data_IF_012540090925
#
_entry.id   IF_012540090925
#
_cell.length_a   1.000
_cell.length_b   1.000
_cell.length_c   1.000
_cell.angle_alpha   90.00
_cell.angle_beta   90.00
_cell.angle_gamma   90.00
#
_symmetry.space_group_name_H-M   'P 1'
#
loop_
_entity.id
_entity.type
_entity.pdbx_description
1 polymer ?
#
# COMPACT_ATOMS: atom_id res chain seq x y z
N UNK A 1 54.37 2.42 -25.18
CA UNK A 1 54.15 1.82 -24.01
C UNK A 1 53.61 1.98 -23.36
N UNK A 2 51.93 1.77 -23.14
CA UNK A 2 50.82 2.23 -22.55
C UNK A 2 51.06 2.51 -20.75
N UNK A 3 50.52 3.44 -19.93
CA UNK A 3 50.33 3.59 -19.12
C UNK A 3 49.20 4.59 -19.00
N UNK A 4 47.88 4.14 -19.31
CA UNK A 4 46.33 4.83 -19.42
C UNK A 4 45.79 4.40 -17.92
N UNK A 5 46.14 5.63 -16.54
CA UNK A 5 45.59 4.99 -15.40
C UNK A 5 44.15 4.76 -15.80
N UNK A 6 43.64 4.03 -15.46
CA UNK A 6 42.15 3.84 -15.01
C UNK A 6 41.41 4.77 -14.07
N UNK A 7 40.89 5.94 -14.75
CA UNK A 7 40.07 7.08 -13.74
C UNK A 7 39.31 6.15 -13.83
N UNK A 8 38.68 5.54 -12.38
CA UNK A 8 37.51 5.70 -11.98
C UNK A 8 36.15 6.14 -12.54
N UNK A 9 35.15 5.36 -12.99
CA UNK A 9 34.48 6.12 -13.62
C UNK A 9 33.12 6.34 -12.63
N UNK A 10 33.14 7.84 -12.23
CA UNK A 10 32.06 8.54 -11.16
C UNK A 10 30.80 7.94 -11.97
N UNK A 11 30.78 7.72 -13.06
CA UNK A 11 29.12 7.83 -13.42
C UNK A 11 28.56 6.38 -13.27
N UNK A 12 29.42 5.39 -12.55
CA UNK A 12 28.82 3.77 -12.56
C UNK A 12 29.23 3.03 -11.60
N UNK A 13 29.11 2.38 -11.06
CA UNK A 13 29.75 1.21 -9.98
C UNK A 13 28.79 0.19 -9.59
N UNK A 14 29.48 -1.24 -9.53
CA UNK A 14 28.62 -2.23 -8.71
C UNK A 14 29.33 -3.09 -8.50
N UNK A 15 28.46 -3.54 -6.84
CA UNK A 15 29.38 -4.73 -6.11
C UNK A 15 28.23 -5.91 -6.17
N UNK A 16 28.72 -6.74 -5.71
CA UNK A 16 28.05 -8.18 -4.87
C UNK A 16 28.43 -8.37 -3.36
N UNK A 17 27.96 -8.58 -2.80
CA UNK A 17 28.90 -8.84 -1.01
C UNK A 17 27.44 -10.36 -0.44
N UNK A 18 28.40 -10.88 -0.12
CA UNK A 18 27.50 -12.06 0.23
C UNK A 18 28.30 -12.24 1.86
N UNK A 19 27.84 -11.64 3.19
CA UNK A 19 27.51 -11.65 4.62
C UNK A 19 27.04 -13.24 5.41
N UNK A 20 26.21 -13.58 4.71
CA UNK A 20 25.56 -14.69 5.56
C UNK A 20 26.42 -16.05 5.61
N UNK A 21 27.46 -16.70 5.04
CA UNK A 21 28.52 -17.20 5.62
C UNK A 21 28.90 -17.23 6.88
N UNK A 22 28.87 -18.24 7.81
CA UNK A 22 28.88 -17.79 9.27
C UNK A 22 30.56 -16.93 9.43
N UNK A 23 31.88 -17.57 8.43
CA UNK A 23 33.44 -16.72 8.26
C UNK A 23 33.13 -15.35 8.18
N UNK A 24 32.14 -15.02 7.30
CA UNK A 24 31.98 -13.52 7.08
C UNK A 24 31.44 -12.43 8.14
N UNK A 25 30.61 -12.75 9.03
CA UNK A 25 29.57 -12.29 10.05
C UNK A 25 30.14 -11.10 11.06
N UNK A 26 31.53 -11.20 11.57
CA UNK A 26 32.50 -10.37 12.24
C UNK A 26 32.90 -8.92 11.72
N UNK A 27 32.77 -8.96 10.30
CA UNK A 27 33.64 -8.06 9.67
C UNK A 27 32.80 -7.77 8.29
N UNK A 28 31.41 -8.22 8.47
CA UNK A 28 30.37 -8.25 6.99
C UNK A 28 29.93 -7.01 6.98
N UNK A 29 29.45 -5.85 7.84
CA UNK A 29 28.38 -4.78 7.39
C UNK A 29 30.13 -3.62 7.41
N UNK A 30 31.20 -3.71 7.95
CA UNK A 30 32.72 -2.71 7.66
C UNK A 30 32.72 -3.41 6.06
N UNK A 31 32.42 -4.81 5.42
CA UNK A 31 33.22 -4.48 4.46
C UNK A 31 31.76 -3.83 3.07
N UNK A 32 30.55 -4.07 3.68
CA UNK A 32 29.45 -3.63 3.37
C UNK A 32 29.41 -1.87 3.38
N UNK A 33 29.90 -1.52 4.05
CA UNK A 33 30.08 0.07 3.99
C UNK A 33 31.27 0.44 3.22
N UNK A 34 32.56 -0.94 3.08
CA UNK A 34 33.67 -0.15 2.24
C UNK A 34 33.59 -0.21 0.43
N UNK A 35 32.52 -1.45 0.97
CA UNK A 35 31.99 -1.36 -0.99
C UNK A 35 31.13 -0.43 -1.39
N UNK A 36 30.41 0.14 -0.43
CA UNK A 36 29.50 1.19 -0.90
C UNK A 36 30.41 2.00 -1.28
N UNK A 37 31.18 2.52 -0.14
CA UNK A 37 32.14 4.14 -0.44
C UNK A 37 32.75 3.78 -1.63
N UNK A 38 32.80 3.06 -2.08
CA UNK A 38 34.08 2.29 -3.36
C UNK A 38 33.01 2.33 -4.69
N UNK A 39 32.27 1.63 -4.20
CA UNK A 39 31.62 1.23 -5.72
C UNK A 39 29.70 2.51 -6.50
N UNK A 40 29.16 2.61 -5.11
CA UNK A 40 28.21 3.61 -5.18
C UNK A 40 29.04 4.96 -4.97
N UNK A 41 29.37 5.33 -3.65
CA UNK A 41 29.77 6.45 -3.28
C UNK A 41 29.07 7.48 -2.67
N UNK A 42 29.51 8.37 -1.81
CA UNK A 42 28.51 9.59 -1.49
C UNK A 42 27.47 10.90 -1.65
N UNK A 43 27.29 10.53 -3.19
CA UNK A 43 26.05 10.47 -3.50
C UNK A 43 24.91 10.11 -3.15
N UNK A 44 24.86 8.97 -2.99
CA UNK A 44 23.61 8.40 -1.78
C UNK A 44 23.89 7.96 -0.64
N UNK A 45 24.40 8.92 0.53
CA UNK A 45 24.47 8.52 1.52
C UNK A 45 23.51 6.99 2.20
N UNK A 46 24.56 6.40 3.14
CA UNK A 46 23.40 5.32 4.00
C UNK A 46 23.15 6.31 5.34
N UNK A 47 21.60 5.46 5.51
CA UNK A 47 21.12 5.95 7.40
C UNK A 47 22.56 5.46 7.81
N UNK A 48 22.37 6.52 9.59
CA UNK A 48 23.13 5.35 10.53
C UNK A 48 22.66 4.27 10.63
N UNK A 49 23.00 3.22 10.50
CA UNK A 49 22.59 1.76 11.54
C UNK A 49 23.12 2.04 12.60
N UNK A 50 21.44 1.15 13.70
CA UNK A 50 21.91 0.95 14.70
C UNK A 50 22.97 0.09 15.37
N UNK A 51 23.95 0.37 16.10
CA UNK A 51 25.43 0.00 16.40
C UNK A 51 24.91 -2.17 16.59
N UNK A 52 23.80 -2.55 17.36
CA UNK A 52 23.17 -3.39 17.17
C UNK A 52 23.03 -4.33 16.67
N UNK A 53 22.96 -4.33 15.07
CA UNK A 53 23.36 -4.82 13.73
C UNK A 53 24.43 -5.19 13.49
N UNK A 54 25.98 -4.24 13.90
CA UNK A 54 27.20 -5.00 13.54
C UNK A 54 27.54 -6.53 13.95
N UNK A 55 26.99 -6.63 14.96
CA UNK A 55 27.57 -8.52 15.56
C UNK A 55 26.79 -9.01 15.08
N UNK A 56 25.58 -8.90 14.29
CA UNK A 56 24.63 -10.09 13.53
C UNK A 56 24.10 -9.47 12.04
N UNK A 57 25.08 -9.08 11.21
CA UNK A 57 25.06 -8.39 9.96
C UNK A 57 25.10 -10.01 9.09
N UNK A 58 24.45 -10.41 8.45
CA UNK A 58 23.58 -11.40 7.81
C UNK A 58 22.70 -10.97 6.66
N UNK A 59 23.25 -10.37 5.58
CA UNK A 59 22.78 -9.68 4.38
C UNK A 59 23.76 -10.45 3.28
N UNK A 60 22.82 -10.50 2.26
CA UNK A 60 23.01 -10.92 1.06
C UNK A 60 23.02 -9.63 -0.18
N UNK A 61 23.80 -8.62 -0.69
CA UNK A 61 23.31 -7.20 -1.25
C UNK A 61 23.77 -7.32 -3.01
N UNK A 62 23.24 -7.20 -3.73
CA UNK A 62 23.76 -6.78 -4.55
C UNK A 62 23.60 -5.21 -5.16
N UNK A 63 24.42 -4.31 -5.23
CA UNK A 63 24.36 -2.76 -5.38
C UNK A 63 24.88 -2.33 -6.81
N UNK A 64 24.14 -1.47 -7.60
CA UNK A 64 24.41 -0.53 -8.47
C UNK A 64 24.58 0.48 -8.52
N UNK A 65 25.67 1.91 -8.82
CA UNK A 65 25.11 3.03 -9.16
C UNK A 65 24.85 3.41 -10.99
N UNK A 66 23.98 4.10 -11.34
CA UNK A 66 23.77 4.30 -12.70
C UNK A 66 23.83 5.81 -12.75
N UNK A 67 24.77 6.75 -12.76
CA UNK A 67 24.85 8.37 -12.82
C UNK A 67 24.58 8.40 -11.26
N UNK A 68 23.33 9.10 -11.21
CA UNK A 68 22.37 9.74 -10.06
C UNK A 68 21.43 8.92 -9.76
N UNK A 69 21.18 7.52 -10.30
CA UNK A 69 20.36 6.22 -9.86
C UNK A 69 20.86 5.23 -9.15
N UNK A 70 20.88 4.87 -7.98
CA UNK A 70 21.20 3.40 -7.22
C UNK A 70 20.11 3.01 -6.89
N UNK A 71 20.49 1.12 -7.22
CA UNK A 71 20.09 0.36 -7.13
C UNK A 71 20.31 -0.55 -6.20
N UNK A 72 19.69 -1.09 -4.93
CA UNK A 72 20.07 -2.42 -4.48
C UNK A 72 19.24 -2.82 -3.74
N UNK A 73 19.47 -4.75 -4.27
CA UNK A 73 19.03 -5.60 -4.32
C UNK A 73 19.17 -6.38 -2.75
N UNK A 74 18.65 -6.48 -1.73
CA UNK A 74 19.27 -7.14 -0.03
C UNK A 74 18.13 -8.60 0.24
N UNK A 75 18.62 -9.33 0.73
CA UNK A 75 18.00 -10.91 0.95
C UNK A 75 19.16 -10.52 2.57
N UNK A 76 18.16 -10.53 3.47
CA UNK A 76 18.48 -10.10 4.85
C UNK A 76 18.79 -11.64 5.73
N UNK A 77 19.09 -12.02 6.19
CA UNK A 77 18.70 -13.31 7.35
C UNK A 77 18.52 -12.71 8.90
N UNK A 78 19.16 -11.68 9.29
CA UNK A 78 18.70 -10.62 10.27
C UNK A 78 17.84 -9.93 10.49
N UNK A 79 17.56 -9.15 11.38
CA UNK A 79 16.79 -7.86 11.26
C UNK A 79 17.60 -6.41 11.29
N UNK A 80 17.27 -5.74 10.55
CA UNK A 80 17.90 -4.25 10.31
C UNK A 80 17.53 -3.36 10.66
N UNK A 81 17.88 -2.44 11.12
CA UNK A 81 17.44 -1.15 11.93
C UNK A 81 18.55 -0.01 11.94
N UNK A 82 18.04 1.08 11.25
CA UNK A 82 18.93 2.42 11.46
C UNK A 82 17.96 3.06 12.83
N UNK A 83 19.31 4.16 12.94
CA UNK A 83 19.41 4.96 14.36
C UNK A 83 18.50 5.70 14.29
N UNK A 84 17.80 6.49 14.99
CA UNK A 84 16.89 6.73 15.44
C UNK A 84 17.30 8.15 15.02
N UNK A 85 17.91 8.93 13.77
CA UNK A 85 18.86 10.33 13.92
C UNK A 85 18.02 10.49 12.17
N UNK A 86 17.37 11.85 12.27
CA UNK A 86 17.36 11.78 10.91
C UNK A 86 18.69 12.50 10.36
N UNK A 87 18.97 12.16 9.04
CA UNK A 87 20.48 12.45 8.08
C UNK A 87 19.59 13.13 7.08
N UNK A 88 20.15 14.27 7.03
CA UNK A 88 20.42 15.31 5.72
C UNK A 88 19.24 15.58 5.36
N UNK A 89 18.82 16.62 4.04
CA UNK A 89 18.13 16.78 3.40
C UNK A 89 18.48 15.87 1.69
N UNK A 90 17.47 15.12 1.62
CA UNK A 90 17.63 14.20 0.81
C UNK A 90 16.73 14.59 -0.43
N UNK A 91 17.07 15.62 -1.51
CA UNK A 91 16.11 15.73 -2.36
C UNK A 91 15.80 14.57 -3.72
N UNK A 92 15.27 13.34 -3.10
CA UNK A 92 15.53 12.30 -3.88
C UNK A 92 13.92 11.38 -3.81
N UNK A 93 13.93 10.49 -5.24
CA UNK A 93 12.89 9.48 -4.84
C UNK A 93 12.82 8.59 -4.52
N UNK A 94 12.35 7.63 -3.68
CA UNK A 94 12.96 5.94 -3.09
C UNK A 94 12.07 5.14 -3.22
N UNK A 95 11.72 4.53 -4.20
CA UNK A 95 11.02 2.89 -4.12
C UNK A 95 11.54 1.94 -3.09
N UNK A 96 10.87 1.34 -2.91
CA UNK A 96 10.90 0.19 -2.12
C UNK A 96 9.87 -1.03 -2.48
N UNK A 97 10.44 -2.43 -3.22
CA UNK A 97 9.90 -3.38 -3.13
C UNK A 97 10.07 -4.62 -2.31
N UNK A 98 9.05 -5.47 -1.79
CA UNK A 98 9.46 -6.47 -0.52
C UNK A 98 8.46 -7.47 -1.21
N UNK A 99 9.46 -8.27 -1.34
CA UNK A 99 9.03 -9.49 -1.83
C UNK A 99 9.06 -10.69 -0.89
N UNK A 100 9.87 -10.50 0.58
CA UNK A 100 9.74 -11.44 1.77
C UNK A 100 9.84 -10.31 2.95
N UNK A 101 9.22 -10.81 3.66
CA UNK A 101 9.20 -9.97 5.15
C UNK A 101 8.72 -8.94 5.39
N UNK A 102 9.07 -7.60 5.83
CA UNK A 102 8.13 -6.85 6.00
C UNK A 102 9.56 -5.25 6.36
N UNK A 103 9.50 -4.56 5.30
CA UNK A 103 10.38 -2.77 5.67
C UNK A 103 9.29 -1.65 6.61
N UNK A 104 9.55 -1.22 7.57
CA UNK A 104 8.80 -0.57 8.28
C UNK A 104 9.51 0.84 8.26
N UNK A 105 9.12 1.80 7.69
CA UNK A 105 9.64 3.21 7.60
C UNK A 105 9.35 4.08 8.70
N UNK A 106 10.27 4.55 9.19
CA UNK A 106 9.43 5.69 10.72
C UNK A 106 10.29 4.76 11.62
N UNK A 107 10.13 6.33 12.55
CA UNK A 107 10.20 5.67 13.90
C UNK A 107 9.94 5.31 14.48
N UNK A 108 10.17 4.88 15.71
CA UNK A 108 9.36 3.74 16.93
C UNK A 108 8.45 4.38 17.67
N UNK A 109 8.25 5.29 17.73
CA UNK A 109 7.53 6.27 18.82
C UNK A 109 6.18 7.06 18.48
N UNK A 110 5.69 7.02 17.00
CA UNK A 110 4.37 7.26 16.95
C UNK A 110 3.96 8.13 14.98
N UNK A 111 2.76 8.34 14.67
CA UNK A 111 3.05 9.18 13.73
C UNK A 111 3.73 8.66 12.60
N UNK A 112 3.40 9.08 11.41
CA UNK A 112 4.05 8.63 10.02
C UNK A 112 5.01 6.94 10.01
N UNK A 113 4.73 6.29 10.42
CA UNK A 113 5.19 4.76 10.57
C UNK A 113 4.55 4.02 9.37
N UNK A 114 5.25 3.66 8.26
CA UNK A 114 4.29 3.09 7.01
C UNK A 114 5.31 1.82 7.11
N UNK A 115 4.55 0.53 7.14
CA UNK A 115 5.36 -0.54 7.00
C UNK A 115 4.69 -1.14 4.80
N UNK A 116 5.94 -1.71 4.55
CA UNK A 116 5.92 -2.37 2.97
C UNK A 116 6.09 -3.75 3.23
N UNK A 117 4.78 -4.68 3.36
CA UNK A 117 4.80 -5.81 3.31
C UNK A 117 5.22 -6.85 2.29
N UNK A 118 5.24 -8.05 2.47
CA UNK A 118 5.85 -8.56 1.03
C UNK A 118 4.65 -9.09 -0.02
N UNK A 119 5.34 -8.83 -1.31
CA UNK A 119 3.99 -9.02 -1.99
C UNK A 119 3.55 -7.41 -2.49
N UNK A 120 4.39 -6.39 -1.78
CA UNK A 120 3.78 -4.89 -1.92
C UNK A 120 4.83 -3.96 -2.25
N UNK A 121 4.99 -2.81 -3.22
CA UNK A 121 5.67 -1.68 -3.17
C UNK A 121 5.43 -0.11 -2.31
N UNK A 122 5.95 0.51 -2.10
CA UNK A 122 6.39 1.63 -1.78
C UNK A 122 6.81 2.87 -2.92
N UNK A 123 6.69 3.96 -3.31
CA UNK A 123 6.94 4.76 -4.20
C UNK A 123 6.64 6.44 -3.58
N UNK A 124 7.95 6.91 -3.09
CA UNK A 124 7.78 8.62 -2.64
C UNK A 124 9.01 9.06 -2.96
N UNK A 125 8.08 10.35 -2.96
CA UNK A 125 9.60 11.58 -2.20
C UNK A 125 9.99 11.77 -1.19
N UNK A 126 10.82 12.00 -0.81
CA UNK A 126 11.68 11.70 0.61
C UNK A 126 12.18 13.43 0.18
N UNK A 127 12.58 13.98 1.09
CA UNK A 127 12.89 14.86 1.63
C UNK A 127 14.15 15.35 3.08
N UNK A 128 14.10 14.24 3.90
CA UNK A 128 15.18 13.60 4.68
C UNK A 128 15.09 12.06 4.93
N UNK A 129 15.94 11.48 5.01
CA UNK A 129 16.50 10.41 5.36
C UNK A 129 15.12 10.07 6.20
N UNK A 130 14.69 8.91 6.50
CA UNK A 130 13.27 8.29 6.87
C UNK A 130 14.26 6.93 7.61
N UNK A 131 14.24 6.80 9.28
CA UNK A 131 14.82 5.75 9.63
C UNK A 131 14.15 4.60 9.17
N UNK A 132 14.71 3.07 9.25
CA UNK A 132 13.57 2.25 9.00
C UNK A 132 14.16 0.49 9.88
N UNK A 133 13.07 -0.38 9.83
CA UNK A 133 13.33 -1.63 10.20
C UNK A 133 13.08 -2.44 9.24
N UNK A 134 14.07 -4.05 9.73
CA UNK A 134 13.01 -4.74 8.67
C UNK A 134 13.15 -6.14 9.61
N UNK A 135 12.59 -6.90 9.49
CA UNK A 135 12.18 -8.15 9.86
C UNK A 135 13.58 -9.47 9.69
N UNK A 136 13.91 -10.15 10.14
CA UNK A 136 14.28 -11.45 9.79
C UNK A 136 14.46 -12.32 8.49
N UNK A 137 14.67 -12.56 7.58
CA UNK A 137 14.53 -12.81 6.02
C UNK A 137 13.86 -12.12 5.44
N UNK A 138 14.12 -10.77 5.19
CA UNK A 138 13.43 -10.00 4.22
C UNK A 138 14.29 -10.10 3.03
N UNK A 139 13.58 -10.17 2.08
CA UNK A 139 14.03 -9.48 0.76
C UNK A 139 12.83 -8.42 0.07
N UNK A 140 14.18 -7.90 -0.48
CA UNK A 140 13.51 -6.16 -1.16
C UNK A 140 14.82 -6.09 -2.34
N UNK A 141 13.69 -5.13 -2.67
CA UNK A 141 14.95 -4.13 -3.71
C UNK A 141 14.28 -2.51 -3.04
N UNK A 142 15.15 -1.89 -3.25
CA UNK A 142 15.44 -0.40 -3.09
C UNK A 142 15.79 0.34 -4.19
N UNK A 143 15.69 1.49 -4.66
CA UNK A 143 15.68 2.10 -5.64
C UNK A 143 15.93 3.56 -5.08
N UNK A 144 16.70 4.29 -5.46
CA UNK A 144 17.30 5.71 -5.35
C UNK A 144 17.26 6.43 -6.61
N UNK A 145 15.94 7.15 -6.70
CA UNK A 145 16.25 7.99 -8.19
C UNK A 145 16.08 9.31 -7.93
N UNK A 146 16.17 10.48 -8.73
CA UNK A 146 16.36 11.52 -8.95
C UNK A 146 15.18 12.37 -9.23
N UNK A 147 14.87 12.92 -8.00
CA UNK A 147 13.57 13.96 -8.13
C UNK A 147 12.81 14.60 -9.03
N UNK A 148 13.99 15.39 -10.00
CA UNK A 148 13.18 16.14 -10.71
C UNK A 148 12.42 15.98 -11.82
N UNK A 149 12.87 14.27 -12.61
CA UNK A 149 11.97 13.60 -13.53
C UNK A 149 10.61 12.91 -12.97
N UNK A 150 10.37 13.10 -11.70
CA UNK A 150 9.20 12.22 -10.85
C UNK A 150 8.82 12.69 -9.80
N UNK A 151 8.50 13.96 -8.98
CA UNK A 151 8.25 14.78 -8.66
C UNK A 151 6.80 15.53 -9.09
N UNK A 152 6.86 15.81 -10.00
CA UNK A 152 5.91 16.47 -10.97
C UNK A 152 4.39 14.95 -10.93
N UNK A 153 5.14 13.66 -11.17
CA UNK A 153 4.12 13.08 -10.70
C UNK A 153 3.55 12.71 -9.60
N UNK A 154 4.26 12.50 -8.36
CA UNK A 154 4.22 12.20 -7.23
C UNK A 154 3.73 13.26 -6.36
N UNK A 155 3.88 14.79 -6.47
CA UNK A 155 3.97 15.54 -5.60
C UNK A 155 4.56 15.13 -3.91
N UNK A 156 3.53 15.36 -3.23
CA UNK A 156 4.05 14.52 -1.83
C UNK A 156 2.98 13.62 -1.65
N UNK A 157 2.23 12.84 -2.60
CA UNK A 157 2.36 11.76 -2.49
C UNK A 157 3.07 10.02 -2.38
N UNK A 158 2.44 9.39 -1.53
CA UNK A 158 3.14 8.11 -1.33
C UNK A 158 1.77 7.21 -2.59
N UNK A 159 3.38 6.34 -3.67
CA UNK A 159 2.05 5.62 -4.16
C UNK A 159 2.57 4.44 -4.06
N UNK A 160 1.53 3.03 -3.57
CA UNK A 160 1.56 1.83 -3.05
C UNK A 160 1.06 0.99 -4.21
N UNK A 161 0.95 -0.54 -3.95
CA UNK A 161 0.84 -1.15 -4.50
C UNK A 161 1.11 -2.94 -4.63
N UNK A 162 0.97 -3.69 -5.96
CA UNK A 162 1.48 -4.96 -5.60
C UNK A 162 2.65 -4.22 -6.59
N UNK A 163 3.53 -5.54 -5.59
CA UNK A 163 4.81 -6.18 -6.45
C UNK A 163 4.81 -6.89 -7.46
N UNK A 164 3.73 -7.82 -7.54
CA UNK A 164 3.53 -8.20 -8.87
C UNK A 164 2.69 -7.38 -10.44
N UNK A 165 2.36 -6.43 -10.07
CA UNK A 165 2.10 -5.14 -11.18
C UNK A 165 2.92 -5.56 -12.31
N UNK A 166 2.69 -5.59 -13.51
CA UNK A 166 3.28 -5.86 -14.45
C UNK A 166 4.80 -4.81 -14.66
N UNK A 167 4.20 -3.39 -14.49
CA UNK A 167 5.43 -2.24 -14.83
C UNK A 167 6.20 -2.29 -13.77
N UNK A 168 6.09 -2.67 -12.47
CA UNK A 168 7.40 -3.06 -11.28
C UNK A 168 7.67 -4.13 -11.45
N UNK A 169 7.46 -5.98 -12.50
CA UNK A 169 8.22 -6.61 -12.64
C UNK A 169 9.17 -5.88 -13.70
N UNK A 170 8.62 -5.25 -14.63
CA UNK A 170 9.67 -5.32 -15.90
C UNK A 170 11.11 -3.96 -14.83
N UNK A 171 10.08 -3.32 -14.17
CA UNK A 171 11.44 -2.09 -13.38
C UNK A 171 12.21 -3.08 -12.85
N UNK A 172 11.45 -4.00 -12.14
CA UNK A 172 12.97 -4.77 -11.25
C UNK A 172 13.69 -5.96 -12.14
N UNK A 173 13.20 -6.30 -13.14
CA UNK A 173 13.94 -7.02 -14.44
C UNK A 173 14.78 -6.33 -15.15
N UNK A 174 14.76 -4.87 -15.37
CA UNK A 174 15.82 -4.17 -15.18
C UNK A 174 16.37 -4.03 -14.44
N UNK A 175 16.36 -3.17 -13.42
CA UNK A 175 17.30 -2.94 -11.93
C UNK A 175 18.22 -4.19 -12.39
N UNK A 176 17.35 -5.79 -11.90
CA UNK A 176 18.62 -6.66 -11.60
C UNK A 176 19.87 -7.03 -13.14
N UNK A 177 19.24 -6.68 -14.17
CA UNK A 177 20.16 -6.87 -15.44
C UNK A 177 21.02 -5.80 -15.16
N UNK A 178 20.87 -4.47 -14.47
CA UNK A 178 22.03 -3.44 -14.67
C UNK A 178 23.09 -3.36 -13.60
N UNK A 179 21.93 -4.23 -12.42
CA UNK A 179 23.22 -4.89 -11.39
C UNK A 179 24.38 -6.33 -12.19
N UNK A 180 23.68 -6.60 -12.99
CA UNK A 180 24.71 -7.60 -13.56
C UNK A 180 25.80 -6.39 -14.60
N UNK A 181 25.77 -5.68 -15.28
CA UNK A 181 25.94 -5.23 -16.99
C UNK A 181 26.15 -4.15 -16.59
N UNK A 182 26.27 -3.34 -15.59
CA UNK A 182 26.72 -1.68 -15.44
C UNK A 182 28.14 -1.43 -15.85
N UNK A 183 28.86 -2.42 -15.29
CA UNK A 183 30.33 -2.31 -15.19
C UNK A 183 31.12 -2.44 -17.15
N UNK A 184 29.95 -3.23 -17.82
CA UNK A 184 30.39 -3.12 -19.41
C UNK A 184 29.83 -2.64 -19.89
N UNK A 185 29.08 -1.71 -19.34
CA UNK A 185 28.77 -0.81 -20.67
C UNK A 185 29.03 0.29 -20.47
N UNK A 186 28.92 0.91 -22.45
CA UNK A 186 29.72 2.14 -22.89
C UNK A 186 29.35 3.29 -22.23
N UNK A 187 29.58 4.66 -22.48
CA UNK A 187 28.67 5.46 -21.97
C UNK A 187 27.74 5.85 -22.23
N UNK A 188 27.05 5.44 -23.37
CA UNK A 188 25.72 5.51 -24.35
C UNK A 188 24.64 4.10 -23.52
N UNK A 189 25.50 3.23 -23.51
CA UNK A 189 24.58 2.11 -22.45
C UNK A 189 24.05 2.25 -20.90
N UNK A 190 25.23 3.20 -20.11
CA UNK A 190 24.83 3.33 -18.98
C UNK A 190 23.79 4.91 -18.76
N UNK A 191 23.88 5.89 -20.19
CA UNK A 191 23.11 6.57 -20.05
C UNK A 191 21.72 5.61 -20.73
N UNK A 192 21.09 5.03 -21.52
CA UNK A 192 20.52 4.21 -21.47
C UNK A 192 19.80 3.47 -20.18
N UNK A 193 20.53 2.52 -20.08
CA UNK A 193 20.02 2.19 -18.31
C UNK A 193 19.67 3.09 -17.61
N UNK A 194 20.15 4.03 -17.17
CA UNK A 194 19.17 5.36 -16.30
C UNK A 194 18.24 5.55 -16.94
N UNK A 195 17.83 6.34 -17.82
CA UNK A 195 16.26 6.65 -18.92
C UNK A 195 15.81 5.73 -18.62
N UNK A 196 15.97 4.65 -19.20
CA UNK A 196 14.71 3.03 -18.63
C UNK A 196 14.54 3.17 -17.47
N UNK A 197 15.23 2.86 -15.96
CA UNK A 197 14.94 3.11 -15.11
C UNK A 197 14.31 4.25 -14.58
N UNK A 198 14.40 5.47 -15.01
CA UNK A 198 13.65 6.94 -15.02
C UNK A 198 12.39 6.51 -15.43
N UNK A 199 12.34 6.02 -16.46
CA UNK A 199 10.98 5.76 -17.51
C UNK A 199 9.89 4.89 -16.96
N UNK A 200 10.45 3.19 -16.46
CA UNK A 200 9.68 2.76 -16.01
C UNK A 200 9.37 2.89 -14.54
N UNK A 201 10.01 3.66 -13.86
CA UNK A 201 9.40 4.00 -12.62
C UNK A 201 8.11 5.36 -12.92
N UNK A 202 8.66 6.22 -13.84
CA UNK A 202 7.43 6.72 -14.09
C UNK A 202 6.39 6.20 -14.61
N UNK A 203 6.14 5.59 -15.05
CA UNK A 203 4.74 4.67 -15.67
C UNK A 203 4.37 3.84 -14.14
N UNK A 204 5.42 3.38 -13.51
CA UNK A 204 4.97 3.04 -11.93
C UNK A 204 4.54 4.09 -11.11
N UNK A 205 4.82 5.38 -11.28
CA UNK A 205 4.57 6.78 -9.99
C UNK A 205 2.86 7.11 -11.19
N UNK A 206 2.86 7.12 -12.61
CA UNK A 206 1.42 6.98 -13.59
C UNK A 206 0.86 6.28 -13.30
N UNK A 207 1.13 5.32 -13.25
CA UNK A 207 -0.02 3.85 -13.58
C UNK A 207 -1.10 4.33 -12.07
N UNK A 208 -2.27 3.55 -12.32
CA UNK A 208 -3.30 3.45 -11.44
C UNK A 208 -2.98 2.32 -10.52
N UNK A 209 -1.71 1.76 -9.78
CA UNK A 209 -1.24 0.61 -9.54
C UNK A 209 -2.23 0.11 -8.16
N UNK A 210 -3.54 0.95 -7.99
CA UNK A 210 -4.86 0.39 -7.67
C UNK A 210 -5.90 -0.35 -8.71
N UNK A 211 -4.94 -0.39 -10.29
CA UNK A 211 -5.87 -1.21 -11.27
C UNK A 211 -5.92 -2.62 -11.39
N UNK A 212 -4.90 -3.72 -10.30
CA UNK A 212 -4.76 -5.14 -10.50
C UNK A 212 -6.48 -5.55 -9.39
N UNK A 213 -7.35 -4.50 -8.82
CA UNK A 213 -8.38 -4.34 -8.66
C UNK A 213 -9.54 -4.58 -9.21
N UNK A 214 -9.86 -4.14 -10.96
CA UNK A 214 -10.92 -3.89 -11.38
C UNK A 214 -11.76 -5.61 -11.43
N UNK A 215 -10.93 -6.42 -11.65
CA UNK A 215 -11.62 -8.04 -11.82
C UNK A 215 -12.02 -8.80 -10.89
N UNK A 216 -11.72 -7.85 -9.23
CA UNK A 216 -12.51 -8.22 -8.43
C UNK A 216 -13.27 -7.69 -7.75
N UNK A 217 -12.88 -6.32 -7.89
CA UNK A 217 -14.18 -5.48 -7.44
C UNK A 217 -15.52 -5.27 -7.24
N UNK A 218 -16.15 -6.43 -8.20
CA UNK A 218 -17.01 -6.95 -8.14
C UNK A 218 -17.78 -7.62 -7.30
N UNK A 219 -16.48 -8.81 -7.07
CA UNK A 219 -16.55 -9.84 -6.52
C UNK A 219 -16.43 -9.38 -4.56
N UNK A 220 -15.65 -8.59 -4.67
CA UNK A 220 -14.91 -7.81 -2.85
C UNK A 220 -16.51 -7.27 -2.92
N UNK A 221 -17.00 -6.17 -3.82
CA UNK A 221 -18.52 -5.44 -3.43
C UNK A 221 -19.63 -6.44 -3.09
N UNK A 222 -19.50 -7.62 -3.98
CA UNK A 222 -20.65 -8.77 -3.75
C UNK A 222 -20.54 -9.24 -2.36
N UNK A 223 -19.33 -9.70 -1.88
CA UNK A 223 -18.78 -10.43 -0.39
C UNK A 223 -18.97 -9.56 0.76
N UNK A 224 -18.77 -8.34 0.30
CA UNK A 224 -18.77 -6.98 1.51
C UNK A 224 -20.74 -6.77 1.73
N UNK A 225 -21.22 -6.45 0.84
CA UNK A 225 -22.86 -6.87 0.21
C UNK A 225 -23.06 -8.37 1.57
N UNK A 226 -22.94 -9.07 1.19
CA UNK A 226 -23.33 -10.30 1.66
C UNK A 226 -22.92 -10.54 3.30
N UNK A 227 -21.99 -9.65 3.49
CA UNK A 227 -21.77 -9.28 5.04
C UNK A 227 -22.26 -8.69 6.10
N UNK A 228 -22.87 -7.67 4.94
CA UNK A 228 -23.03 -6.84 5.37
C UNK A 228 -24.77 -7.30 5.38
N UNK A 229 -25.53 -8.11 4.59
CA UNK A 229 -26.73 -8.49 5.03
C UNK A 229 -26.53 -9.02 6.27
N UNK A 230 -25.92 -10.38 6.56
CA UNK A 230 -26.14 -11.03 8.04
C UNK A 230 -25.93 -10.05 9.25
N UNK A 231 -25.40 -9.06 9.19
CA UNK A 231 -25.28 -8.02 10.52
C UNK A 231 -26.03 -6.70 10.25
N UNK A 232 -27.31 -7.17 9.10
CA UNK A 232 -27.52 -5.64 9.05
C UNK A 232 -28.80 -5.01 10.64
N UNK A 233 -28.84 -5.56 11.69
CA UNK A 233 -28.76 -4.99 12.70
C UNK A 233 -28.08 -4.60 13.99
N UNK A 234 -27.09 -5.10 13.36
CA UNK A 234 -25.98 -4.62 14.35
C UNK A 234 -25.36 -3.24 14.71
N UNK A 235 -25.17 -2.70 15.63
CA UNK A 235 -24.96 -1.31 15.62
C UNK A 235 -23.88 -0.99 14.81
N UNK A 236 -22.89 -1.72 15.41
CA UNK A 236 -21.12 -2.35 14.85
C UNK A 236 -21.10 -2.01 13.40
N UNK A 237 -22.08 -2.25 12.85
CA UNK A 237 -21.74 -2.53 11.17
C UNK A 237 -21.58 -1.17 10.68
N UNK A 238 -20.45 -0.99 9.99
CA UNK A 238 -19.40 -0.10 9.54
C UNK A 238 -18.69 -0.30 8.61
N UNK A 239 -18.33 0.45 7.45
CA UNK A 239 -17.57 0.44 6.50
C UNK A 239 -16.08 -0.27 6.75
N UNK A 240 -15.88 0.59 7.64
CA UNK A 240 -14.39 0.11 8.92
C UNK A 240 -14.53 -1.54 9.23
N UNK A 241 -15.48 -1.86 9.81
CA UNK A 241 -15.67 -3.19 10.05
C UNK A 241 -15.71 -3.93 9.31
N UNK A 242 -16.33 -3.64 7.96
CA UNK A 242 -16.51 -4.24 6.66
C UNK A 242 -15.50 -4.96 6.03
N UNK A 243 -14.47 -3.93 5.88
CA UNK A 243 -13.18 -3.67 5.15
C UNK A 243 -12.03 -4.49 6.30
N UNK A 244 -11.95 -4.85 7.47
CA UNK A 244 -11.28 -5.22 9.20
C UNK A 244 -11.88 -7.08 8.46
N UNK A 245 -12.97 -7.36 8.39
CA UNK A 245 -13.43 -8.81 8.08
C UNK A 245 -13.33 -9.30 6.69
N UNK A 246 -12.89 -8.28 5.85
CA UNK A 246 -12.46 -8.72 4.54
C UNK A 246 -11.34 -8.09 4.10
N UNK A 247 -10.10 -8.20 5.11
CA UNK A 247 -9.03 -7.91 5.00
C UNK A 247 -8.66 -6.65 3.84
N UNK A 248 -9.57 -5.79 3.92
CA UNK A 248 -8.32 -5.20 2.70
C UNK A 248 -8.75 -3.87 3.57
N UNK A 249 -8.21 -3.05 2.80
CA UNK A 249 -8.51 -0.87 3.60
C UNK A 249 -10.07 -0.75 3.11
N UNK A 250 -10.65 0.17 3.93
CA UNK A 250 -11.70 1.11 4.10
C UNK A 250 -11.78 1.49 2.45
N UNK A 251 -10.40 2.02 1.72
CA UNK A 251 -10.32 3.06 0.30
C UNK A 251 -10.86 1.90 -0.58
N UNK A 252 -10.03 1.05 -0.12
CA UNK A 252 -10.21 -0.54 -1.04
C UNK A 252 -11.71 -0.75 -1.37
N UNK A 253 -12.49 -0.83 -0.17
CA UNK A 253 -14.15 -1.44 -0.27
C UNK A 253 -14.75 -0.51 -0.79
N UNK A 254 -14.49 1.05 -0.48
CA UNK A 254 -14.94 2.18 -1.22
C UNK A 254 -15.22 2.18 -2.35
N UNK A 255 -13.85 1.83 -2.98
CA UNK A 255 -13.58 2.05 -4.61
C UNK A 255 -14.16 0.51 -5.41
N UNK A 256 -14.13 -0.18 -4.47
CA UNK A 256 -15.10 -1.84 -4.90
C UNK A 256 -16.33 -0.90 -4.93
N UNK A 257 -17.18 -0.70 -4.23
CA UNK A 257 -18.47 -0.08 -4.51
C UNK A 257 -18.59 0.87 -5.30
N UNK A 258 -17.99 1.98 -5.82
CA UNK A 258 -18.26 2.84 -6.71
C UNK A 258 -17.47 2.11 -7.78
N UNK A 259 -16.87 1.17 -7.87
CA UNK A 259 -17.48 0.45 -9.42
C UNK A 259 -18.37 -0.43 -9.79
N UNK A 260 -19.34 -0.59 -9.02
CA UNK A 260 -20.46 -0.94 -9.17
C UNK A 260 -21.67 0.25 -9.42
N UNK A 261 -21.03 1.39 -8.97
CA UNK A 261 -22.24 2.56 -8.67
C UNK A 261 -22.82 2.83 -8.14
N UNK A 262 -22.38 2.23 -6.66
CA UNK A 262 -23.13 2.38 -5.49
C UNK A 262 -22.02 3.07 -4.34
N UNK A 263 -22.50 3.28 -2.98
CA UNK A 263 -21.65 3.50 -1.81
C UNK A 263 -21.94 2.62 -0.90
N UNK A 264 -21.10 1.85 -0.31
CA UNK A 264 -21.14 1.33 0.45
C UNK A 264 -22.37 1.88 2.33
N UNK A 265 -22.24 2.87 2.15
CA UNK A 265 -23.13 3.39 3.24
C UNK A 265 -24.60 3.74 2.74
N UNK A 266 -24.82 3.84 1.71
CA UNK A 266 -25.78 4.29 1.16
C UNK A 266 -26.48 2.53 0.67
N UNK A 267 -25.86 1.42 0.19
CA UNK A 267 -26.21 0.44 0.53
C UNK A 267 -26.66 -0.32 1.68
N UNK A 268 -25.93 0.30 2.61
CA UNK A 268 -26.23 -0.35 3.84
C UNK A 268 -27.74 0.01 4.41
N UNK A 269 -27.58 1.23 4.42
CA UNK A 269 -29.20 1.96 4.69
C UNK A 269 -30.02 1.83 3.69
N UNK A 270 -29.92 1.57 2.73
CA UNK A 270 -31.27 0.82 1.74
C UNK A 270 -32.01 -0.41 1.57
N UNK A 271 -30.65 -1.47 2.42
CA UNK A 271 -31.16 -2.27 2.97
C UNK A 271 -32.02 -2.56 4.49
N UNK A 272 -31.35 -1.70 5.22
CA UNK A 272 -32.34 -1.35 6.45
C UNK A 272 -33.50 -1.07 6.26
N UNK A 273 -33.65 0.33 5.18
CA UNK A 273 -35.20 0.32 5.22
C UNK A 273 -35.50 0.00 4.32
N UNK A 274 -35.56 -1.10 3.44
CA UNK A 274 -35.82 -2.23 2.68
C UNK A 274 -36.67 -3.28 3.64
N UNK A 275 -35.60 -4.08 4.73
CA UNK A 275 -36.49 -4.50 5.67
C UNK A 275 -36.87 -4.16 6.78
N UNK A 276 -37.12 -3.04 7.26
CA UNK A 276 -38.14 -2.01 7.71
C UNK A 276 -39.47 -1.88 6.99
N UNK A 277 -39.99 -2.21 5.24
CA UNK A 277 -40.63 -2.11 4.77
C UNK A 277 -41.02 -3.08 4.58
N UNK A 278 -40.14 -4.47 4.84
CA UNK A 278 -41.12 -6.10 5.08
C UNK A 278 -41.71 -6.50 6.07
N UNK A 279 -41.01 -5.83 7.11
CA UNK A 279 -41.67 -5.83 8.61
C UNK A 279 -42.95 -5.27 9.12
N UNK A 280 -42.96 -3.92 7.83
CA UNK A 280 -44.42 -3.18 8.07
C UNK A 280 -45.71 -4.07 7.32
N UNK A 281 -45.23 -5.06 6.35
CA UNK A 281 -45.98 -5.64 5.98
C UNK A 281 -46.29 -6.96 6.47
N UNK A 282 -45.96 -7.40 7.33
CA UNK A 282 -46.09 -8.52 7.89
C UNK A 282 -46.82 -8.98 8.77
N UNK A 283 -48.02 -9.84 8.38
CA UNK A 283 -49.68 -9.64 9.21
C UNK A 283 -49.74 -10.26 10.79
N UNK A 284 -47.96 -10.28 10.87
CA UNK A 284 -47.54 -10.80 12.48
C UNK A 284 -47.09 -9.93 13.43
N UNK A 285 -46.80 -9.02 13.03
CA UNK A 285 -46.57 -7.72 13.45
C UNK A 285 -47.20 -6.44 13.70
N UNK A 286 -47.31 -5.78 14.94
CA UNK A 286 -47.95 -5.08 15.70
C UNK A 286 -46.77 -4.33 15.90
N UNK A 287 -45.57 -4.05 14.87
CA UNK A 287 -44.59 -3.74 15.70
C UNK A 287 -44.57 -1.74 15.62
N UNK A 288 -43.98 -0.87 16.33
CA UNK A 288 -44.65 0.32 16.24
C UNK A 288 -43.06 1.23 15.27
N UNK A 289 -43.55 2.20 14.51
CA UNK A 289 -42.42 2.57 13.91
C UNK A 289 -40.94 3.15 14.71
N UNK A 290 -41.13 3.09 15.92
CA UNK A 290 -40.08 3.42 16.85
C UNK A 290 -38.93 2.10 17.16
N UNK A 291 -39.96 1.41 17.57
CA UNK A 291 -39.52 -0.29 17.24
C UNK A 291 -38.38 -0.45 16.17
N UNK A 292 -38.96 -0.31 14.73
CA UNK A 292 -38.24 -0.39 13.66
C UNK A 292 -37.30 0.45 13.51
N UNK A 293 -37.31 1.58 13.58
CA UNK A 293 -35.88 2.51 13.47
C UNK A 293 -35.26 1.89 14.77
N UNK A 294 -35.19 1.71 15.94
CA UNK A 294 -34.42 0.89 16.75
C UNK A 294 -33.64 -0.50 16.25
N UNK A 295 -34.64 -0.99 15.30
CA UNK A 295 -34.21 -2.37 15.42
C UNK A 295 -32.94 -2.09 14.15
N UNK A 296 -33.52 -1.28 12.97
CA UNK A 296 -32.90 -1.17 11.72
C UNK A 296 -31.74 -0.29 12.10
N UNK A 297 -31.43 0.41 13.09
CA UNK A 297 -30.45 1.42 13.94
C UNK A 297 -30.75 2.94 12.42
N UNK A 298 -31.72 2.96 12.68
CA UNK A 298 -31.83 4.67 12.44
C UNK A 298 -31.70 5.26 14.28
N UNK A 299 -31.51 6.16 13.60
CA UNK A 299 -31.41 7.80 15.03
C UNK A 299 -32.56 7.18 15.90
N UNK A 300 -33.82 7.69 14.92
CA UNK A 300 -35.04 7.77 15.32
C UNK A 300 -36.11 7.56 14.46
N UNK A 301 -37.57 7.46 15.46
CA UNK A 301 -38.76 7.67 14.45
C UNK A 301 -38.98 8.63 13.03
N UNK A 302 -38.47 9.49 13.07
CA UNK A 302 -38.57 10.48 12.17
C UNK A 302 -37.30 10.45 11.26
N UNK A 303 -36.25 9.95 11.59
CA UNK A 303 -35.26 9.92 10.98
C UNK A 303 -35.47 8.82 9.87
N UNK A 304 -36.09 7.54 10.00
CA UNK A 304 -36.74 6.47 9.39
C UNK A 304 -38.10 7.00 8.42
N UNK A 305 -38.60 7.73 9.05
CA UNK A 305 -40.06 8.42 8.27
C UNK A 305 -39.39 9.28 7.55
N UNK A 306 -38.52 9.87 7.39
CA UNK A 306 -38.25 10.84 5.95
C UNK A 306 -36.93 9.95 5.11
N UNK A 307 -36.37 9.28 5.79
CA UNK A 307 -35.36 7.85 4.41
C UNK A 307 -36.74 7.25 3.88
N UNK A 308 -38.17 6.45 4.60
CA UNK A 308 -38.53 5.94 4.04
C UNK A 308 -40.05 7.05 3.07
N UNK A 309 -40.24 8.16 2.66
CA UNK A 309 -40.84 8.92 2.31
C UNK A 309 -40.01 9.69 1.04
N UNK A 310 -38.56 9.11 1.08
CA UNK A 310 -37.90 10.32 0.24
C UNK A 310 -37.40 8.86 -0.49
N UNK A 311 -37.68 7.20 -0.55
CA UNK A 311 -37.52 6.04 -1.26
C UNK A 311 -38.70 5.75 -2.09
N UNK A 312 -39.83 5.65 -1.37
CA UNK A 312 -41.21 5.23 -1.70
C UNK A 312 -42.27 5.88 -2.07
N UNK A 313 -41.96 7.27 -1.65
CA UNK A 313 -43.13 9.02 -1.47
C UNK A 313 -44.32 8.63 -0.46
N UNK A 314 -44.57 7.57 0.23
CA UNK A 314 -45.38 7.92 0.84
C UNK A 314 -44.63 7.47 2.97
N UNK A 315 -45.23 7.81 3.54
CA UNK A 315 -44.72 7.70 5.15
C UNK A 315 -45.06 6.25 5.61
N UNK A 316 -44.15 5.41 6.35
CA UNK A 316 -44.70 4.18 6.77
C UNK A 316 -45.99 3.96 7.25
N UNK A 317 -46.44 4.40 7.86
CA UNK A 317 -47.99 4.24 7.89
C UNK A 317 -48.91 4.64 7.23
N UNK A 318 -48.76 5.75 6.39
CA UNK A 318 -49.52 4.96 4.87
C UNK A 318 -49.55 3.76 3.84
N UNK A 319 -47.88 3.53 4.27
CA UNK A 319 -47.65 2.08 3.42
C UNK A 319 -48.50 0.87 4.43
N UNK A 320 -48.08 0.86 5.38
CA UNK A 320 -48.89 0.20 6.08
C UNK A 320 -50.16 -0.29 5.82
N UNK A 321 -51.15 1.43 5.57
CA UNK A 321 -52.32 1.12 5.56
C UNK A 321 -52.87 0.58 3.92
N UNK A 322 -52.01 1.16 3.40
CA UNK A 322 -52.61 0.79 2.01
C UNK A 322 -51.91 -0.79 1.51
N UNK A 323 -51.20 -1.37 2.47
CA UNK A 323 -51.31 -2.91 1.89
C UNK A 323 -51.43 -3.77 2.82
N UNK A 324 -52.34 -3.78 3.58
CA UNK A 324 -53.73 -4.37 4.54
C UNK A 324 -54.74 -4.31 3.40
N UNK A 325 -54.89 -5.69 3.10
CA UNK A 325 -55.95 -5.92 2.15
C UNK A 325 -57.68 -6.02 3.10
N UNK A 326 -57.35 -6.51 4.38
CA UNK A 326 -58.91 -6.39 4.69
C UNK A 326 -58.97 -5.29 6.23
N UNK A 327 -59.72 -4.19 5.99
CA UNK A 327 -60.52 -3.49 6.62
C UNK A 327 -61.01 -4.69 8.51
N UNK A 328 -60.41 -4.94 8.91
CA UNK A 328 -60.49 -5.16 10.52
C UNK A 328 -62.12 -4.47 11.30
N UNK A 329 -63.11 -4.81 10.36
CA UNK A 329 -64.21 -4.07 10.89
C UNK A 329 -63.87 -3.61 12.33
N UNK A 330 -64.33 -1.94 13.03
CA UNK A 330 -64.18 -1.92 14.47
C UNK A 330 -65.65 -2.66 14.87
N UNK A 331 -65.08 -3.51 16.09
CA UNK A 331 -65.83 -4.02 17.25
C UNK A 331 -66.09 -3.13 18.00
N UNK A 332 -67.57 -2.05 18.43
CA UNK A 332 -68.16 -1.51 19.10
C UNK A 332 -67.95 -2.70 20.49
#
# INVERSE_FOLDING_TARGET
>A
MTSAGQQADESRGAFSLDTTARRAARQGFDAFLDAWKTQIGDDFPLPAFSPAMAGDYRVRTRAARVRDVAIVHAHSESAMRTADVPHGVEDRVRMYVVRRGSWTLGGSRGHGEQTVSAGQFLLRHVGRSTPFETVPHTAAMVAVLPAPPLVPLLGNRMVTGSADAAEVRLLVAHAKMVNTTVNDLGPAGVRAAQSTLIELTKAVAGGRFDDAEPLLAPALAQAAKDLAQRRLADPELSPAMLARELHVSVRTLHRAFAAVGESVAAYIRHRRLEEARLALTSPSNGVSITELAAHWQFADSSHLTRAFKARYGQTPTEYARSTDPAGRHPRS
#
